data_IF_017169415248
#
_entry.id   IF_017169415248
#
_cell.length_a   1.000
_cell.length_b   1.000
_cell.length_c   1.000
_cell.angle_alpha   90.00
_cell.angle_beta   90.00
_cell.angle_gamma   90.00
#
_symmetry.space_group_name_H-M   'P 1'
#
loop_
_entity.id
_entity.type
_entity.pdbx_description
1 polymer ?
#
# COMPACT_ATOMS: atom_id res chain seq x y z
N UNK A 1 -9.52 -16.77 8.54
CA UNK A 1 -9.03 -15.58 9.69
C UNK A 1 -10.08 -14.56 10.42
N UNK A 2 -10.14 -13.83 11.25
CA UNK A 2 -10.82 -12.53 11.49
C UNK A 2 -10.42 -11.25 11.22
N UNK A 3 -11.06 -10.66 10.68
CA UNK A 3 -11.21 -9.19 10.26
C UNK A 3 -12.02 -8.13 11.26
N UNK A 4 -11.43 -6.97 11.88
CA UNK A 4 -12.11 -6.17 12.56
C UNK A 4 -13.31 -5.06 11.41
N UNK A 5 -14.47 -5.24 11.68
CA UNK A 5 -15.54 -4.40 10.47
C UNK A 5 -15.27 -3.23 11.15
N UNK A 6 -15.75 -2.01 10.73
CA UNK A 6 -15.96 -0.69 10.91
C UNK A 6 -17.13 -0.88 11.30
N UNK A 7 -18.10 -1.24 10.44
CA UNK A 7 -19.70 -1.18 10.30
C UNK A 7 -20.08 -1.46 11.60
N UNK A 8 -19.86 -3.05 12.29
CA UNK A 8 -20.41 -3.45 13.43
C UNK A 8 -19.51 -3.42 15.13
N UNK A 9 -18.07 -2.36 14.65
CA UNK A 9 -17.04 -2.20 15.49
C UNK A 9 -16.58 -3.63 15.69
N UNK A 10 -16.73 -5.11 15.38
CA UNK A 10 -15.96 -5.76 16.30
C UNK A 10 -14.84 -6.96 14.77
N UNK A 11 -14.48 -7.85 15.90
CA UNK A 11 -13.98 -8.63 15.07
C UNK A 11 -14.60 -9.39 14.52
N UNK A 12 -14.39 -10.13 13.19
CA UNK A 12 -15.60 -10.90 12.78
C UNK A 12 -14.89 -11.96 12.06
N UNK A 13 -14.94 -13.36 11.85
CA UNK A 13 -14.85 -14.51 11.15
C UNK A 13 -14.53 -13.84 9.86
N UNK A 14 -13.98 -13.74 8.47
CA UNK A 14 -13.94 -13.94 7.72
C UNK A 14 -15.09 -14.90 6.23
N UNK A 15 -15.53 -14.48 5.96
CA UNK A 15 -16.67 -15.57 5.36
C UNK A 15 -17.08 -15.14 4.17
N UNK A 16 -16.03 -15.51 3.34
CA UNK A 16 -16.40 -15.09 1.49
C UNK A 16 -17.85 -15.22 1.36
N UNK A 17 -18.36 -14.04 -0.02
CA UNK A 17 -19.68 -14.18 -0.60
C UNK A 17 -19.41 -15.30 -1.47
N UNK A 18 -18.48 -15.57 -2.11
CA UNK A 18 -18.21 -17.10 -3.29
C UNK A 18 -16.98 -17.20 -2.50
N UNK A 19 -17.09 -18.90 -2.26
CA UNK A 19 -16.36 -20.35 -1.88
C UNK A 19 -15.25 -19.67 -2.61
N UNK A 20 -13.60 -19.77 -1.47
CA UNK A 20 -12.94 -19.79 -1.95
C UNK A 20 -12.32 -18.55 -2.96
N UNK A 21 -13.42 -17.27 -3.10
CA UNK A 21 -12.77 -16.02 -3.67
C UNK A 21 -13.22 -14.92 -2.63
N UNK A 22 -11.97 -14.26 -2.58
CA UNK A 22 -12.36 -12.82 -2.13
C UNK A 22 -12.04 -11.32 -2.90
N UNK A 23 -13.54 -10.84 -2.98
CA UNK A 23 -13.39 -9.71 -3.67
C UNK A 23 -12.72 -8.41 -2.79
N UNK A 24 -12.03 -7.43 -3.20
CA UNK A 24 -11.79 -6.27 -2.53
C UNK A 24 -11.90 -5.56 -3.32
N UNK A 25 -11.70 -4.17 -2.41
CA UNK A 25 -11.98 -2.50 -3.67
C UNK A 25 -11.87 -2.27 -2.16
N UNK A 26 -9.89 -1.15 -2.66
CA UNK A 26 -9.76 -0.26 -1.75
C UNK A 26 -9.85 1.29 -2.26
N UNK A 27 -9.85 1.93 -1.95
CA UNK A 27 -9.76 3.41 -2.34
C UNK A 27 -8.46 4.17 -2.83
N UNK A 28 -8.36 4.32 -3.62
CA UNK A 28 -6.90 4.37 -4.62
C UNK A 28 -6.73 6.31 -4.24
N UNK A 29 -5.47 6.68 -4.73
CA UNK A 29 -5.90 7.90 -4.52
C UNK A 29 -6.20 8.95 -5.80
N UNK A 30 -6.32 10.54 -5.52
CA UNK A 30 -6.73 11.42 -6.27
C UNK A 30 -5.57 11.86 -6.59
N UNK A 31 -5.40 11.52 -8.25
CA UNK A 31 -3.85 11.68 -8.96
C UNK A 31 -3.55 13.43 -9.70
N UNK A 32 -3.58 14.04 -8.62
CA UNK A 32 -3.04 15.50 -8.78
C UNK A 32 -1.48 16.05 -7.82
N UNK A 33 -0.97 14.62 -7.44
CA UNK A 33 0.13 15.20 -6.73
C UNK A 33 1.08 13.85 -6.14
N UNK A 34 2.31 13.62 -5.57
CA UNK A 34 2.98 12.74 -5.34
C UNK A 34 2.53 12.07 -4.12
N UNK A 35 2.65 11.03 -3.99
CA UNK A 35 1.79 9.74 -2.72
C UNK A 35 2.92 10.62 -1.63
N UNK A 36 1.71 10.62 -0.29
CA UNK A 36 2.52 11.07 0.55
C UNK A 36 2.39 9.60 1.52
N UNK A 37 2.32 9.59 2.96
CA UNK A 37 2.93 8.31 3.94
C UNK A 37 1.63 7.88 4.13
N UNK A 38 0.55 8.65 3.77
CA UNK A 38 -0.67 7.89 4.36
C UNK A 38 -1.16 7.07 2.96
N UNK A 39 -0.99 7.14 2.18
CA UNK A 39 -1.24 6.58 0.63
C UNK A 39 -0.73 5.48 0.65
N UNK A 40 1.09 5.26 1.23
CA UNK A 40 1.95 4.16 1.13
C UNK A 40 1.16 3.16 2.82
N UNK A 41 0.82 4.37 3.66
CA UNK A 41 0.08 3.16 5.09
C UNK A 41 -0.65 2.44 4.25
N UNK A 42 -1.71 2.89 3.42
CA UNK A 42 -3.24 2.33 3.07
C UNK A 42 -3.00 1.45 2.24
N UNK A 43 -2.01 1.40 1.09
CA UNK A 43 -1.07 0.60 0.19
C UNK A 43 -0.62 -0.85 0.72
N UNK A 44 0.03 -0.42 1.70
CA UNK A 44 0.91 -1.16 2.03
C UNK A 44 0.05 -2.53 2.91
N UNK A 45 -1.01 -1.73 3.76
CA UNK A 45 -2.09 -2.33 5.00
C UNK A 45 -2.73 -3.23 3.90
N UNK A 46 -3.37 -2.83 3.15
CA UNK A 46 -4.36 -3.86 2.06
C UNK A 46 -3.73 -4.89 1.37
N UNK A 47 -2.95 -4.85 0.84
CA UNK A 47 -1.86 -5.27 -0.38
C UNK A 47 -1.13 -6.72 0.78
N UNK A 48 -0.83 -6.01 1.73
CA UNK A 48 -0.71 -7.36 3.50
C UNK A 48 -1.98 -8.19 3.61
N UNK A 49 -3.22 -7.46 3.74
CA UNK A 49 -4.44 -8.19 3.54
C UNK A 49 -4.43 -9.24 2.25
N UNK A 50 -4.28 -8.79 1.32
CA UNK A 50 -4.06 -9.22 0.07
C UNK A 50 -3.38 -10.72 0.55
N UNK A 51 -2.21 -10.43 0.68
CA UNK A 51 -1.49 -11.85 0.92
C UNK A 51 -1.60 -12.76 2.00
N UNK A 52 -2.44 -12.07 2.90
CA UNK A 52 -2.80 -12.87 4.10
C UNK A 52 -3.67 -13.94 3.45
N UNK A 53 -5.16 -12.83 2.98
CA UNK A 53 -5.82 -14.21 2.68
C UNK A 53 -5.34 -15.00 1.32
N UNK A 54 -4.41 -14.66 0.75
CA UNK A 54 -3.92 -15.51 -0.58
C UNK A 54 -2.77 -16.80 0.75
N UNK A 55 -1.99 -16.53 1.35
CA UNK A 55 -1.85 -17.58 1.76
C UNK A 55 -2.61 -18.66 2.81
N UNK A 56 -3.76 -18.26 3.10
CA UNK A 56 -4.95 -18.79 3.56
C UNK A 56 -5.92 -19.44 2.71
N UNK A 57 -5.01 -19.48 1.21
CA UNK A 57 -5.87 -20.42 0.01
C UNK A 57 -7.15 -19.58 -0.68
N UNK A 58 -6.88 -18.62 -0.07
CA UNK A 58 -8.61 -17.46 -0.94
C UNK A 58 -7.74 -17.14 -2.72
N UNK A 59 -8.26 -16.95 -3.49
CA UNK A 59 -8.25 -16.34 -4.68
C UNK A 59 -8.73 -15.04 -4.45
N UNK A 60 -7.76 -14.01 -4.62
CA UNK A 60 -8.43 -12.58 -4.69
C UNK A 60 -8.51 -11.79 -5.74
N UNK A 61 -9.39 -11.14 -6.18
CA UNK A 61 -9.70 -9.86 -6.79
C UNK A 61 -9.62 -8.80 -5.98
N UNK A 62 -8.61 -8.33 -6.46
CA UNK A 62 -8.18 -6.89 -5.72
C UNK A 62 -8.20 -5.44 -6.59
N UNK A 63 -9.33 -4.43 -6.44
CA UNK A 63 -9.70 -3.50 -7.23
C UNK A 63 -8.85 -2.54 -6.33
N UNK A 64 -7.96 -1.06 -7.10
CA UNK A 64 -7.70 0.10 -6.49
C UNK A 64 -8.34 1.07 -8.03
N UNK A 65 -8.76 1.87 -7.32
CA UNK A 65 -9.47 3.46 -8.33
C UNK A 65 -7.65 3.98 -8.33
N UNK A 66 -8.26 4.91 -9.38
CA UNK A 66 -7.64 6.51 -9.87
C UNK A 66 -9.27 7.05 -9.91
N UNK A 67 -8.71 8.11 -9.02
CA UNK A 67 -9.82 9.37 -9.01
C UNK A 67 -9.13 10.45 -10.33
N UNK A 68 -9.40 10.05 -11.43
CA UNK A 68 -8.88 10.92 -12.18
C UNK A 68 -9.35 12.23 -13.08
N UNK A 69 -10.73 12.23 -11.95
CA UNK A 69 -11.41 13.78 -12.24
C UNK A 69 -11.74 14.43 -10.87
N UNK A 70 -11.38 15.56 -10.32
CA UNK A 70 -11.91 16.45 -9.15
C UNK A 70 -11.29 17.50 -9.05
N UNK A 71 -11.98 18.29 -7.89
CA UNK A 71 -11.34 20.12 -8.44
C UNK A 71 -10.26 19.83 -7.89
N UNK A 72 -9.49 19.27 -6.74
CA UNK A 72 -7.69 19.94 -7.09
C UNK A 72 -6.83 19.41 -8.62
N UNK A 73 -7.63 18.46 -9.34
CA UNK A 73 -7.19 18.08 -10.27
C UNK A 73 -7.25 19.59 -11.54
N UNK A 74 -8.50 19.62 -11.32
CA UNK A 74 -9.24 21.08 -11.99
C UNK A 74 -8.27 22.26 -12.07
N UNK A 75 -7.82 22.43 -10.31
CA UNK A 75 -7.21 23.56 -9.91
C UNK A 75 -5.61 23.59 -10.46
N UNK A 76 -5.41 22.07 -10.10
CA UNK A 76 -3.87 21.89 -10.84
C UNK A 76 -3.45 22.46 -12.34
N UNK A 77 -4.90 22.11 -12.97
CA UNK A 77 -5.09 21.98 -14.23
C UNK A 77 -4.75 23.88 -14.77
N UNK A 78 -5.47 24.37 -13.82
CA UNK A 78 -5.79 25.87 -13.91
C UNK A 78 -4.33 26.37 -13.62
N UNK A 79 -3.34 26.00 -12.69
CA UNK A 79 -2.21 26.53 -12.47
C UNK A 79 -1.19 26.16 -12.73
N UNK A 80 -1.09 25.56 -13.99
CA UNK A 80 0.44 24.46 -14.60
C UNK A 80 -0.17 25.17 -15.95
N UNK A 81 -1.68 24.83 -16.45
CA UNK A 81 -1.73 25.21 -17.81
C UNK A 81 -1.59 23.53 -18.69
N UNK A 82 -1.57 22.66 -17.93
CA UNK A 82 -1.64 21.51 -18.56
C UNK A 82 -3.18 20.62 -18.23
N UNK A 83 -3.24 19.66 -19.52
CA UNK A 83 -4.44 18.87 -19.99
C UNK A 83 -4.66 17.95 -18.48
N UNK A 84 -5.59 17.44 -18.40
CA UNK A 84 -6.11 16.55 -17.56
C UNK A 84 -5.66 15.45 -17.68
N UNK A 85 -5.31 14.73 -18.97
CA UNK A 85 -4.56 13.32 -19.11
C UNK A 85 -3.25 13.59 -18.79
N UNK A 86 -2.59 14.88 -19.06
CA UNK A 86 -1.18 15.03 -18.55
C UNK A 86 -0.57 15.01 -17.12
N UNK A 87 -1.49 15.47 -16.70
CA UNK A 87 -1.36 15.88 -14.70
C UNK A 87 -1.68 14.38 -14.82
N UNK A 88 -2.97 13.34 -14.72
CA UNK A 88 -3.56 12.28 -14.14
C UNK A 88 -2.21 11.05 -14.68
N UNK A 89 -2.07 10.92 -15.62
CA UNK A 89 -1.33 9.94 -15.99
C UNK A 89 0.35 10.22 -15.62
N UNK A 90 0.72 11.42 -15.68
CA UNK A 90 1.95 11.94 -14.81
C UNK A 90 2.12 11.31 -13.11
N UNK A 91 1.06 11.69 -12.59
CA UNK A 91 0.72 11.26 -11.03
C UNK A 91 -0.13 9.58 -10.70
N UNK A 92 -0.08 9.63 -11.75
CA UNK A 92 -0.38 7.63 -11.77
C UNK A 92 0.62 7.22 -11.79
N UNK A 93 1.39 6.75 -12.88
CA UNK A 93 2.72 6.70 -12.96
C UNK A 93 3.84 6.52 -11.57
N UNK A 94 4.04 8.08 -11.77
CA UNK A 94 4.87 8.11 -9.90
C UNK A 94 4.14 7.47 -8.72
N UNK A 95 3.43 7.38 -8.59
CA UNK A 95 2.49 6.95 -7.51
C UNK A 95 2.79 5.13 -7.24
N UNK A 96 2.41 4.53 -9.17
CA UNK A 96 2.71 3.20 -9.12
C UNK A 96 4.21 2.74 -8.72
N UNK A 97 5.18 3.81 -9.39
CA UNK A 97 6.45 3.68 -9.10
C UNK A 97 6.80 3.40 -7.78
N UNK A 98 6.30 4.52 -6.60
CA UNK A 98 6.43 4.63 -5.51
C UNK A 98 5.72 3.33 -4.86
N UNK A 99 5.09 3.07 -4.84
CA UNK A 99 4.27 1.62 -4.45
C UNK A 99 4.63 0.36 -4.90
N UNK A 100 5.26 0.51 -6.21
CA UNK A 100 6.14 -0.85 -6.80
C UNK A 100 7.86 -0.39 -5.71
N UNK A 101 8.16 0.59 -5.17
CA UNK A 101 9.24 0.20 -4.76
C UNK A 101 9.20 -0.06 -3.09
N UNK A 102 7.94 -0.03 -2.53
CA UNK A 102 7.49 -0.62 -1.38
C UNK A 102 6.64 -2.20 -1.52
N UNK A 103 6.83 -2.65 -3.01
CA UNK A 103 6.44 -3.97 -3.04
C UNK A 103 4.84 -4.46 -2.88
N UNK A 104 4.51 -3.53 -2.97
CA UNK A 104 2.85 -3.22 -3.31
C UNK A 104 2.88 -4.11 -4.76
N UNK A 105 2.07 -5.19 -4.16
CA UNK A 105 1.46 -5.71 -5.81
C UNK A 105 0.55 -5.03 -6.50
N UNK A 106 0.72 -5.39 -7.96
CA UNK A 106 -0.39 -4.42 -8.80
C UNK A 106 -1.89 -4.50 -8.41
N UNK A 107 -2.75 -3.71 -8.66
CA UNK A 107 -4.46 -4.41 -8.43
C UNK A 107 -4.58 -5.19 -9.47
N UNK A 108 -5.66 -6.15 -9.53
CA UNK A 108 -6.43 -6.87 -10.87
C UNK A 108 -6.71 -6.43 -11.23
N UNK A 109 -7.25 -5.47 -10.87
CA UNK A 109 -8.18 -3.89 -12.23
C UNK A 109 -7.70 -2.59 -10.74
N UNK A 110 -7.45 -1.71 -12.26
CA UNK A 110 -7.05 -0.07 -11.63
C UNK A 110 -8.50 0.87 -12.35
N UNK A 111 -9.83 1.08 -12.05
CA UNK A 111 -10.47 1.69 -12.61
C UNK A 111 -10.53 2.69 -12.48
N UNK A 112 -10.61 3.74 -13.88
CA UNK A 112 -10.57 5.45 -13.26
C UNK A 112 -11.98 6.04 -13.54
N UNK A 113 -11.97 7.37 -12.54
CA UNK A 113 -13.30 7.58 -12.94
C UNK A 113 -13.99 7.93 -14.19
N UNK A 114 -13.23 8.60 -15.72
CA UNK A 114 -13.11 9.01 -16.39
C UNK A 114 -13.20 7.86 -17.31
N UNK A 115 -13.01 6.45 -17.27
CA UNK A 115 -13.28 5.31 -18.23
C UNK A 115 -14.58 5.09 -17.49
N UNK A 116 -15.83 5.03 -16.78
CA UNK A 116 -16.41 4.87 -16.25
C UNK A 116 -18.06 5.75 -15.65
N UNK A 117 -17.69 7.03 -16.65
CA UNK A 117 -18.89 7.45 -16.43
C UNK A 117 -20.11 7.11 -17.04
N UNK A 118 -20.30 6.41 -18.25
CA UNK A 118 -21.50 5.29 -18.60
C UNK A 118 -22.01 4.55 -16.74
N UNK A 119 -21.46 3.90 -16.48
CA UNK A 119 -21.98 3.56 -15.29
C UNK A 119 -22.33 4.49 -13.88
N UNK A 120 -21.19 5.67 -13.79
CA UNK A 120 -21.74 6.69 -13.06
C UNK A 120 -23.40 7.20 -13.01
N UNK A 121 -23.16 7.36 -14.75
CA UNK A 121 -24.91 7.95 -15.13
C UNK A 121 -25.94 6.90 -14.86
N UNK A 122 -25.56 5.58 -15.08
CA UNK A 122 -26.43 4.55 -14.34
C UNK A 122 -26.86 4.12 -13.12
N UNK A 123 -26.03 4.60 -12.29
CA UNK A 123 -26.07 4.67 -10.92
C UNK A 123 -27.14 6.03 -10.33
N UNK A 124 -26.58 7.44 -10.83
CA UNK A 124 -27.27 8.26 -11.01
C UNK A 124 -29.24 8.08 -11.32
N UNK A 125 -29.21 7.54 -12.41
CA UNK A 125 -30.31 7.38 -12.94
C UNK A 125 -31.45 6.61 -12.20
N UNK A 126 -30.81 5.33 -11.86
CA UNK A 126 -31.49 4.70 -10.73
C UNK A 126 -31.92 5.69 -9.63
N UNK A 127 -30.32 6.22 -8.97
CA UNK A 127 -31.04 6.88 -7.62
C UNK A 127 -32.47 7.79 -7.91
N UNK A 128 -32.28 8.64 -8.93
CA UNK A 128 -33.27 9.87 -9.83
C UNK A 128 -34.62 9.35 -9.61
N UNK A 129 -34.60 8.00 -10.70
CA UNK A 129 -36.12 7.38 -10.69
C UNK A 129 -36.56 6.62 -9.53
N UNK A 130 -35.66 6.01 -8.13
CA UNK A 130 -36.25 5.84 -6.80
C UNK A 130 -36.77 7.05 -5.76
N UNK A 131 -36.36 8.56 -6.67
CA UNK A 131 -36.34 9.56 -5.85
C UNK A 131 -35.64 9.51 -4.39
N UNK A 132 -34.13 9.22 -4.82
CA UNK A 132 -33.70 9.43 -3.85
C UNK A 132 -32.62 10.91 -3.91
N UNK A 133 -32.32 11.13 -5.01
CA UNK A 133 -31.70 12.36 -5.72
C UNK A 133 -32.58 13.54 -6.39
N UNK A 134 -32.25 14.48 -6.12
CA UNK A 134 -32.89 15.39 -6.71
C UNK A 134 -32.01 16.41 -7.75
N UNK A 135 -32.44 17.33 -8.61
CA UNK A 135 -31.94 18.15 -9.27
C UNK A 135 -31.81 19.91 -8.63
N UNK A 136 -30.81 20.25 -8.44
CA UNK A 136 -30.46 21.85 -8.24
C UNK A 136 -30.29 22.37 -9.52
N UNK A 137 -31.61 23.04 -10.02
CA UNK A 137 -31.67 23.89 -11.46
C UNK A 137 -30.09 24.69 -11.26
N UNK A 138 -29.59 24.71 -12.70
CA UNK A 138 -28.14 25.06 -13.11
C UNK A 138 -27.01 24.79 -12.32
N UNK A 139 -26.78 23.88 -11.32
CA UNK A 139 -25.80 23.12 -10.23
C UNK A 139 -25.65 22.24 -10.78
N UNK A 140 -26.31 21.03 -10.57
CA UNK A 140 -26.00 19.52 -10.72
C UNK A 140 -27.44 18.56 -10.04
N UNK A 141 -26.99 17.73 -9.81
CA UNK A 141 -27.30 16.26 -9.39
C UNK A 141 -27.30 15.76 -7.70
N UNK A 142 -27.98 16.05 -7.03
CA UNK A 142 -27.70 15.59 -5.88
C UNK A 142 -28.44 14.61 -4.69
N UNK A 143 -27.36 14.05 -4.11
CA UNK A 143 -28.17 12.47 -3.21
C UNK A 143 -29.01 13.65 -1.93
N UNK A 144 -30.14 13.30 -1.70
CA UNK A 144 -30.76 13.44 -0.22
C UNK A 144 -30.97 12.61 0.86
N UNK A 145 -29.90 12.46 1.31
CA UNK A 145 -29.49 12.19 2.77
C UNK A 145 -30.79 11.64 3.93
N UNK A 146 -31.94 12.37 3.75
CA UNK A 146 -33.09 12.17 4.58
C UNK A 146 -33.91 11.27 4.11
N UNK A 147 -33.58 10.84 3.17
CA UNK A 147 -34.24 9.31 2.46
C UNK A 147 -33.94 8.38 2.85
N UNK A 148 -32.74 7.91 3.32
CA UNK A 148 -31.95 7.28 3.77
C UNK A 148 -32.24 6.83 5.15
N UNK A 149 -32.95 5.81 5.55
CA UNK A 149 -33.18 5.50 6.94
C UNK A 149 -31.82 5.19 7.91
N UNK A 150 -31.26 4.65 6.59
CA UNK A 150 -29.58 4.27 7.21
C UNK A 150 -28.71 5.17 7.37
N UNK A 151 -29.02 6.60 7.09
CA UNK A 151 -27.66 7.16 6.87
C UNK A 151 -26.67 7.34 8.15
N UNK A 152 -25.71 7.70 7.91
CA UNK A 152 -24.70 7.91 9.25
C UNK A 152 -24.69 6.47 9.95
N UNK A 153 -25.42 4.88 9.59
CA UNK A 153 -24.45 3.82 10.36
C UNK A 153 -23.61 3.18 10.37
N UNK A 154 -22.65 3.72 8.77
CA UNK A 154 -21.49 2.67 9.10
C UNK A 154 -20.54 3.89 10.16
N UNK A 155 -20.38 5.43 9.90
CA UNK A 155 -19.78 6.22 10.54
C UNK A 155 -20.17 6.16 12.42
N UNK A 156 -21.23 5.81 12.37
CA UNK A 156 -22.04 5.99 13.94
C UNK A 156 -21.98 7.52 14.17
N UNK A 157 -21.83 7.78 13.09
CA UNK A 157 -21.75 9.75 13.81
C UNK A 157 -23.26 10.38 14.50
N UNK A 158 -23.55 10.97 14.92
CA UNK A 158 -24.69 11.96 15.36
C UNK A 158 -25.17 12.66 14.51
N UNK A 159 -26.42 13.31 14.22
CA UNK A 159 -26.61 14.11 13.29
C UNK A 159 -26.20 15.36 13.84
N UNK A 160 -25.81 15.84 15.17
CA UNK A 160 -25.28 16.67 15.48
C UNK A 160 -24.00 17.21 14.60
N UNK A 161 -23.60 16.33 15.27
CA UNK A 161 -21.75 16.59 14.85
C UNK A 161 -21.31 16.55 13.43
N UNK A 162 -22.31 16.47 12.63
CA UNK A 162 -21.87 16.94 11.09
C UNK A 162 -22.08 18.08 10.25
N UNK A 163 -22.50 19.33 11.13
CA UNK A 163 -22.94 20.82 11.19
C UNK A 163 -21.43 21.10 10.13
N UNK A 164 -20.01 20.51 10.04
CA UNK A 164 -18.28 21.41 9.76
C UNK A 164 -18.10 21.12 8.55
N UNK A 165 -18.73 19.66 7.66
CA UNK A 165 -18.35 19.02 6.61
C UNK A 165 -18.09 19.36 5.60
N UNK A 166 -19.29 20.56 4.86
CA UNK A 166 -19.43 20.82 3.92
C UNK A 166 -17.98 21.35 3.16
N UNK A 167 -17.10 20.80 2.38
CA UNK A 167 -15.87 20.80 1.84
C UNK A 167 -16.22 22.10 0.62
N UNK A 168 -17.38 22.34 0.54
CA UNK A 168 -18.20 23.43 -0.51
C UNK A 168 -18.95 24.37 0.04
N UNK A 169 -18.81 25.58 -0.20
CA UNK A 169 -20.05 26.60 -0.09
C UNK A 169 -21.29 26.37 -0.03
N UNK A 170 -21.80 26.31 1.18
CA UNK A 170 -23.50 25.88 1.60
C UNK A 170 -24.22 26.73 0.49
N UNK A 171 -25.04 25.61 -0.15
CA UNK A 171 -26.00 25.88 -1.20
C UNK A 171 -27.51 25.94 -0.52
N UNK A 172 -28.13 26.60 -0.60
CA UNK A 172 -29.32 27.08 0.65
C UNK A 172 -30.55 26.33 -0.54
N UNK A 173 -29.93 25.86 -1.61
CA UNK A 173 -30.87 24.98 -2.51
C UNK A 173 -31.07 23.29 -1.81
N UNK A 174 -30.21 23.25 -1.29
CA UNK A 174 -29.80 21.78 -0.37
C UNK A 174 -31.69 21.74 0.35
N UNK A 175 -31.77 20.34 0.30
CA UNK A 175 -32.57 19.37 1.10
C UNK A 175 -32.23 19.86 2.36
N UNK A 176 -30.75 19.13 2.79
CA UNK A 176 -30.43 19.16 3.63
C UNK A 176 -28.74 19.07 3.23
N UNK A 177 -28.20 19.71 4.46
CA UNK A 177 -26.60 20.33 5.13
C UNK A 177 -25.79 19.15 4.37
N UNK A 178 -26.52 17.96 4.75
CA UNK A 178 -25.39 16.50 4.49
C UNK A 178 -25.47 16.32 2.90
N UNK A 179 -26.39 16.80 2.37
CA UNK A 179 -26.54 16.78 0.94
C UNK A 179 -25.86 16.16 0.36
N UNK A 180 -24.97 15.77 -0.89
CA UNK A 180 -23.83 15.65 -1.82
C UNK A 180 -24.35 15.75 -3.19
N UNK A 181 -23.35 15.73 -3.67
CA UNK A 181 -23.66 16.01 -5.56
C UNK A 181 -23.14 14.60 -5.59
N UNK A 182 -24.12 14.03 -6.87
CA UNK A 182 -23.65 13.25 -7.49
C UNK A 182 -23.23 13.05 -9.03
N UNK A 183 -23.62 14.50 -9.62
CA UNK A 183 -23.34 14.66 -10.92
C UNK A 183 -22.97 16.81 -10.33
N UNK A 184 -21.96 17.38 -11.26
CA UNK A 184 -21.81 18.83 -11.57
C UNK A 184 -22.16 19.12 -12.48
N UNK A 185 -23.06 19.87 -12.84
CA UNK A 185 -22.84 20.33 -14.08
C UNK A 185 -22.00 21.27 -14.46
N UNK A 186 -21.56 21.34 -16.05
CA UNK A 186 -20.35 22.10 -16.31
C UNK A 186 -20.15 21.73 -18.25
N UNK A 187 -20.17 22.64 -18.48
CA UNK A 187 -20.53 22.57 -20.45
C UNK A 187 -18.82 22.12 -20.78
N UNK A 188 -18.00 22.03 -19.98
CA UNK A 188 -16.67 21.80 -20.69
C UNK A 188 -16.33 20.14 -20.68
N UNK A 189 -17.42 19.57 -20.30
CA UNK A 189 -17.22 18.20 -19.21
C UNK A 189 -17.93 16.70 -20.05
N UNK A 190 -18.05 15.79 -19.30
CA UNK A 190 -18.63 14.72 -20.18
C UNK A 190 -19.98 14.44 -19.93
N UNK A 191 -20.62 14.23 -21.83
CA UNK A 191 -22.30 14.42 -21.56
C UNK A 191 -22.79 13.33 -21.24
N UNK A 192 -24.08 13.78 -20.43
CA UNK A 192 -24.77 12.69 -20.04
C UNK A 192 -26.73 12.81 -19.94
N UNK A 193 -27.19 12.08 -19.32
CA UNK A 193 -28.98 12.38 -19.50
C UNK A 193 -29.48 13.20 -18.78
N UNK A 194 -28.65 13.99 -17.94
CA UNK A 194 -28.71 14.94 -16.87
C UNK A 194 -28.51 16.27 -17.86
N UNK A 195 -27.72 16.34 -18.57
CA UNK A 195 -26.79 17.46 -19.17
C UNK A 195 -25.31 17.88 -19.07
N UNK A 196 -24.33 18.30 -19.48
CA UNK A 196 -23.15 18.26 -19.61
C UNK A 196 -22.15 18.39 -18.11
N UNK A 197 -21.66 17.42 -17.54
CA UNK A 197 -21.01 18.03 -16.22
C UNK A 197 -19.86 17.03 -16.03
N UNK A 198 -19.80 16.63 -14.57
CA UNK A 198 -18.99 15.59 -14.21
C UNK A 198 -18.92 14.95 -13.11
N UNK A 199 -18.38 13.95 -12.55
CA UNK A 199 -19.85 13.02 -11.51
C UNK A 199 -18.52 13.60 -10.39
N UNK A 200 -19.50 13.41 -8.94
CA UNK A 200 -19.10 14.02 -7.67
C UNK A 200 -18.04 13.02 -7.13
N UNK A 201 -17.52 13.47 -6.66
CA UNK A 201 -16.86 11.81 -5.92
C UNK A 201 -16.98 10.99 -5.39
N UNK A 202 -18.00 10.75 -4.32
CA UNK A 202 -18.88 9.99 -3.93
C UNK A 202 -19.52 8.94 -4.87
N UNK A 203 -19.35 8.87 -5.80
CA UNK A 203 -20.67 8.30 -7.28
C UNK A 203 -19.60 7.44 -7.89
N UNK A 204 -18.39 7.76 -7.87
CA UNK A 204 -17.33 7.08 -8.69
C UNK A 204 -17.56 5.70 -8.36
N UNK A 205 -16.85 5.35 -7.38
CA UNK A 205 -15.96 4.48 -6.56
C UNK A 205 -17.51 3.14 -6.74
N UNK A 206 -18.72 3.60 -5.77
CA UNK A 206 -20.06 2.91 -6.05
C UNK A 206 -20.06 2.17 -7.74
N UNK A 207 -20.00 3.17 -8.40
CA UNK A 207 -20.14 2.82 -10.05
C UNK A 207 -19.08 1.74 -10.16
N UNK A 208 -18.00 2.21 -10.08
CA UNK A 208 -16.81 1.10 -10.51
C UNK A 208 -16.48 -0.29 -9.63
N UNK A 209 -17.33 -0.29 -8.31
CA UNK A 209 -17.55 -1.63 -7.68
C UNK A 209 -18.79 -2.54 -8.53
N UNK A 210 -19.86 -1.62 -8.64
CA UNK A 210 -20.63 -2.60 -9.36
C UNK A 210 -20.64 -2.95 -11.01
N UNK A 211 -19.71 -2.24 -11.67
CA UNK A 211 -19.47 -2.59 -12.77
C UNK A 211 -18.14 -3.53 -13.14
N UNK A 212 -17.29 -3.70 -11.87
CA UNK A 212 -15.98 -4.48 -11.92
C UNK A 212 -16.18 -5.70 -11.02
N UNK A 213 -16.63 -5.49 -9.62
CA UNK A 213 -16.79 -6.22 -8.40
C UNK A 213 -17.83 -7.10 -7.97
N UNK A 214 -18.73 -6.88 -8.73
CA UNK A 214 -20.28 -7.18 -8.18
C UNK A 214 -20.43 -8.39 -8.22
N UNK A 215 -20.52 -9.62 -6.87
CA UNK A 215 -20.24 -10.87 -7.13
C UNK A 215 -21.93 -11.04 -7.22
N UNK A 216 -22.78 -10.53 -7.84
CA UNK A 216 -23.96 -10.99 -8.19
C UNK A 216 -24.80 -11.86 -6.58
N UNK A 217 -24.17 -11.01 -5.79
CA UNK A 217 -25.50 -11.95 -4.30
C UNK A 217 -26.07 -10.92 -4.13
N UNK A 218 -27.68 -11.73 -3.52
CA UNK A 218 -28.45 -10.35 -3.34
C UNK A 218 -28.74 -9.82 -2.39
N UNK A 219 -27.47 -9.89 -1.00
CA UNK A 219 -27.13 -8.48 0.34
C UNK A 219 -26.07 -7.86 -0.24
N UNK A 220 -24.81 -8.72 -1.16
CA UNK A 220 -23.84 -7.80 -0.73
C UNK A 220 -22.89 -7.47 -1.94
N UNK A 221 -22.39 -6.33 -2.39
CA UNK A 221 -21.75 -6.33 -3.90
C UNK A 221 -20.45 -6.69 -3.60
N UNK A 222 -19.86 -7.17 -3.04
CA UNK A 222 -18.26 -7.26 -2.88
C UNK A 222 -18.36 -7.28 -0.99
N UNK A 223 -16.65 -8.48 -1.23
CA UNK A 223 -16.89 -8.82 0.71
C UNK A 223 -16.01 -7.98 1.00
N UNK A 224 -14.91 -6.96 0.88
CA UNK A 224 -14.04 -6.18 1.52
C UNK A 224 -14.56 -4.84 1.14
N UNK A 225 -14.46 -3.75 1.37
CA UNK A 225 -14.41 -2.67 0.99
C UNK A 225 -13.09 -1.67 2.30
N UNK A 226 -12.26 -1.08 1.58
CA UNK A 226 -11.34 -0.89 2.43
C UNK A 226 -10.88 0.75 1.96
N UNK A 227 -9.72 1.62 3.18
CA UNK A 227 -9.55 2.79 2.71
C UNK A 227 -9.07 3.32 4.48
N UNK A 228 -8.37 4.74 4.31
CA UNK A 228 -7.84 5.28 4.78
C UNK A 228 -9.04 5.71 6.39
N UNK A 229 -8.68 5.95 7.51
CA UNK A 229 -9.81 6.65 8.38
C UNK A 229 -10.68 7.21 8.23
N UNK A 230 -9.97 8.27 7.10
CA UNK A 230 -10.21 10.03 7.14
C UNK A 230 -11.45 9.73 5.73
N UNK A 231 -11.69 8.36 4.95
CA UNK A 231 -12.59 7.96 4.16
C UNK A 231 -13.57 7.14 5.06
N UNK A 232 -13.66 6.79 6.14
CA UNK A 232 -15.06 6.41 6.78
C UNK A 232 -16.29 7.31 6.42
N UNK A 233 -16.08 8.76 6.89
CA UNK A 233 -16.81 9.75 6.45
C UNK A 233 -16.39 11.10 6.02
N UNK A 234 -16.57 12.04 4.90
CA UNK A 234 -18.09 11.70 4.55
C UNK A 234 -18.04 10.43 3.45
N UNK A 235 -17.14 10.04 2.64
CA UNK A 235 -16.79 9.01 1.15
C UNK A 235 -17.58 7.89 1.52
N UNK A 236 -17.33 7.07 2.23
CA UNK A 236 -17.42 5.30 2.59
C UNK A 236 -19.14 5.24 3.32
N UNK A 237 -19.16 6.44 4.27
CA UNK A 237 -20.95 6.17 4.51
C UNK A 237 -21.78 7.10 3.19
N UNK A 238 -21.27 8.02 2.21
CA UNK A 238 -22.19 8.30 1.06
C UNK A 238 -21.85 7.24 -0.05
N UNK A 239 -20.94 6.47 -0.20
CA UNK A 239 -21.15 5.38 -1.08
C UNK A 239 -22.29 4.29 -0.49
N UNK A 240 -22.20 3.84 0.41
CA UNK A 240 -22.99 2.82 0.88
C UNK A 240 -24.44 2.97 0.88
N UNK A 241 -24.93 4.51 1.21
CA UNK A 241 -26.12 5.12 1.14
C UNK A 241 -26.16 5.00 -0.29
N UNK A 242 -25.81 5.24 -1.50
CA UNK A 242 -25.84 5.40 -2.88
C UNK A 242 -26.09 3.62 -3.06
N UNK A 243 -25.50 2.83 -2.76
CA UNK A 243 -25.26 1.16 -3.07
C UNK A 243 -27.10 0.67 -2.59
N UNK A 244 -27.07 1.06 -1.59
CA UNK A 244 -28.27 0.72 -0.36
C UNK A 244 -29.62 1.13 -0.89
N UNK A 245 -29.89 2.54 -1.51
CA UNK A 245 -30.68 3.37 -2.28
C UNK A 245 -30.86 2.50 -3.60
N UNK A 246 -29.60 2.68 -4.51
CA UNK A 246 -30.01 1.94 -5.54
C UNK A 246 -30.24 0.97 -6.11
N UNK A 247 -29.34 -0.16 -5.19
CA UNK A 247 -29.86 -1.21 -5.58
C UNK A 247 -30.25 -2.53 -4.33
N UNK A 248 -30.75 -1.97 -3.54
CA UNK A 248 -31.28 -2.72 -1.64
C UNK A 248 -30.78 -3.64 -1.69
N UNK A 249 -29.10 -2.96 -1.83
CA UNK A 249 -28.07 -4.36 -1.36
C UNK A 249 -26.93 -3.67 -0.55
N UNK A 250 -26.73 -4.16 0.30
CA UNK A 250 -24.97 -3.49 0.88
C UNK A 250 -23.57 -3.73 -0.16
N UNK A 251 -23.32 -2.59 -0.27
CA UNK A 251 -22.25 -2.44 -0.63
C UNK A 251 -20.91 -3.18 -0.71
N UNK A 252 -20.87 -3.16 0.96
CA UNK A 252 -19.59 -4.44 0.92
C UNK A 252 -20.35 -5.26 2.48
N UNK A 253 -19.40 -6.38 2.69
CA UNK A 253 -19.93 -7.18 3.69
C UNK A 253 -18.75 -6.73 4.76
N UNK A 254 -17.91 -6.32 4.72
CA UNK A 254 -16.73 -6.25 5.55
C UNK A 254 -16.23 -4.38 5.33
N UNK A 255 -16.33 -3.60 6.03
CA UNK A 255 -15.58 -2.12 6.24
C UNK A 255 -14.01 -2.39 6.90
N UNK A 256 -13.05 -2.27 6.26
CA UNK A 256 -11.87 -2.26 7.13
C UNK A 256 -10.94 -0.51 6.90
N UNK A 257 -10.80 0.35 7.75
CA UNK A 257 -10.05 1.46 7.88
C UNK A 257 -8.77 1.12 8.36
N UNK A 258 -7.44 1.95 7.91
CA UNK A 258 -6.33 2.06 8.34
C UNK A 258 -6.24 3.42 9.06
N UNK A 259 -5.40 3.17 10.12
CA UNK A 259 -5.00 4.64 10.89
C UNK A 259 -4.52 5.43 9.88
N UNK A 260 -4.75 6.91 10.73
CA UNK A 260 -4.25 8.09 10.06
C UNK A 260 -2.67 8.16 10.37
N UNK A 261 -1.79 8.79 9.34
CA UNK A 261 -0.40 8.89 9.41
C UNK A 261 -0.29 10.56 10.15
N UNK A 262 0.51 10.49 11.40
CA UNK A 262 1.37 11.78 11.72
C UNK A 262 2.80 11.79 11.18
N UNK A 263 3.29 13.23 11.06
CA UNK A 263 4.26 13.22 11.48
C UNK A 263 4.96 14.05 12.60
N UNK A 264 5.81 14.09 13.09
CA UNK A 264 6.21 14.70 14.61
C UNK A 264 4.81 14.79 15.31
N UNK A 265 3.93 13.54 15.43
CA UNK A 265 2.21 13.56 16.73
C UNK A 265 1.22 14.69 15.71
N UNK A 266 1.81 15.37 15.00
CA UNK A 266 0.75 16.21 14.42
C UNK A 266 -0.22 15.48 12.93
N UNK A 267 -0.88 15.71 12.78
CA UNK A 267 -1.72 15.59 11.59
C UNK A 267 -0.93 15.67 10.53
N UNK A 268 -0.59 15.02 9.40
CA UNK A 268 0.18 15.43 8.37
C UNK A 268 -1.30 16.17 7.50
N UNK A 269 -0.67 17.12 6.73
CA UNK A 269 -2.12 18.03 6.08
C UNK A 269 -1.07 19.06 5.21
N UNK A 270 -1.67 19.28 4.15
CA UNK A 270 -0.95 20.07 2.91
C UNK A 270 -1.19 21.76 3.57
N UNK A 271 -1.96 21.99 4.00
CA UNK A 271 -1.88 23.24 4.84
C UNK A 271 -1.46 23.60 5.94
N UNK A 272 -0.68 22.78 6.81
CA UNK A 272 0.45 22.60 7.67
C UNK A 272 2.04 22.77 6.79
N UNK A 273 2.10 22.40 6.04
CA UNK A 273 3.84 22.25 5.09
C UNK A 273 4.11 21.30 5.73
N UNK A 274 3.52 19.82 6.59
CA UNK A 274 4.52 18.90 6.99
C UNK A 274 4.00 17.55 6.59
N UNK A 275 3.31 17.79 4.80
CA UNK A 275 3.33 16.53 4.14
C UNK A 275 4.51 16.16 4.01
N UNK A 276 4.90 14.30 4.16
CA UNK A 276 6.08 13.70 3.63
C UNK A 276 5.00 12.83 2.72
N UNK A 277 6.15 13.06 1.93
CA UNK A 277 6.22 12.14 0.41
C UNK A 277 6.85 10.57 0.70
N UNK A 278 6.54 9.81 -0.01
CA UNK A 278 7.19 8.83 -0.16
C UNK A 278 8.32 8.41 -0.81
N UNK A 279 8.41 9.12 -1.68
CA UNK A 279 9.84 9.91 -2.68
C UNK A 279 10.55 9.98 -1.69
N UNK A 280 10.68 11.22 -0.85
CA UNK A 280 11.56 11.81 0.50
C UNK A 280 12.25 10.85 1.12
N UNK A 281 10.95 9.70 1.60
CA UNK A 281 11.48 8.91 2.71
C UNK A 281 12.31 7.28 1.47
N UNK A 282 12.15 7.24 0.56
CA UNK A 282 12.96 6.61 -0.55
C UNK A 282 14.09 7.06 -0.62
N UNK A 283 14.98 8.38 -0.30
CA UNK A 283 15.76 9.13 0.06
C UNK A 283 16.59 7.95 0.75
N UNK A 284 15.85 8.15 1.96
CA UNK A 284 16.48 8.01 3.38
C UNK A 284 16.92 6.40 3.42
N UNK A 285 16.15 5.55 2.64
CA UNK A 285 16.44 4.29 3.49
C UNK A 285 15.26 3.63 1.67
N UNK A 286 15.72 1.94 1.71
CA UNK A 286 15.56 1.31 0.87
C UNK A 286 13.76 1.21 0.84
N UNK A 287 12.68 0.79 -0.13
CA UNK A 287 11.53 1.18 0.26
C UNK A 287 10.93 -0.52 0.64
N UNK A 288 12.10 -1.36 0.60
CA UNK A 288 11.43 -2.28 2.05
C UNK A 288 11.79 -1.96 3.35
N UNK A 289 12.73 -1.39 3.67
CA UNK A 289 12.62 -0.53 4.95
C UNK A 289 11.75 0.12 5.10
N UNK A 290 11.29 1.23 4.81
CA UNK A 290 10.00 1.77 4.89
C UNK A 290 8.68 0.85 4.65
N UNK A 291 8.88 -0.43 3.88
CA UNK A 291 7.20 -1.04 3.56
C UNK A 291 7.67 -1.85 5.54
N UNK A 292 8.83 -2.08 5.90
CA UNK A 292 9.28 -2.83 7.64
C UNK A 292 8.39 -2.09 8.42
N UNK A 293 9.03 -0.54 8.23
CA UNK A 293 8.20 0.61 8.85
C UNK A 293 6.93 0.80 9.52
N UNK A 294 6.47 0.80 8.22
CA UNK A 294 4.74 0.66 8.33
C UNK A 294 4.16 -0.27 8.76
N UNK A 295 5.10 -2.02 8.47
CA UNK A 295 4.13 -2.98 9.38
C UNK A 295 4.78 -3.01 10.70
N UNK A 296 5.24 -2.22 11.06
CA UNK A 296 5.55 -2.43 12.39
C UNK A 296 4.71 -1.92 13.54
N UNK A 297 3.85 -1.26 13.38
CA UNK A 297 2.67 -0.78 13.66
C UNK A 297 1.12 -1.76 12.96
N UNK A 298 0.29 -1.89 14.01
CA UNK A 298 -1.13 -2.32 13.65
C UNK A 298 -1.92 -1.49 12.34
N UNK A 299 -2.31 -2.06 11.48
CA UNK A 299 -3.02 -1.07 10.61
C UNK A 299 -4.34 -0.32 10.68
N UNK A 300 -4.95 -0.36 11.63
CA UNK A 300 -6.08 0.47 12.14
C UNK A 300 -5.13 1.61 13.55
N UNK A 301 -3.83 1.28 13.80
CA UNK A 301 -3.42 2.65 14.50
C UNK A 301 -3.05 4.04 13.81
N UNK A 302 -3.04 5.25 14.57
CA UNK A 302 -2.53 5.45 14.23
C UNK A 302 -0.88 5.70 14.34
N UNK A 303 -0.10 5.79 13.09
CA UNK A 303 0.97 5.58 12.71
C UNK A 303 1.91 7.08 13.06
N UNK A 304 2.83 7.24 13.79
CA UNK A 304 4.01 8.33 13.87
C UNK A 304 5.14 8.27 12.98
N UNK A 305 5.08 8.92 11.76
CA UNK A 305 6.28 8.64 11.14
C UNK A 305 7.61 9.52 12.03
N UNK A 306 8.79 9.26 12.42
CA UNK A 306 9.80 9.51 11.99
C UNK A 306 11.06 8.96 11.21
N UNK A 307 12.00 10.04 10.93
CA UNK A 307 13.36 9.49 10.16
C UNK A 307 14.04 8.59 11.35
N UNK A 308 14.46 8.61 12.57
CA UNK A 308 14.83 8.06 13.42
C UNK A 308 14.07 6.29 13.36
N UNK A 309 12.99 6.34 13.72
CA UNK A 309 12.16 4.76 13.69
C UNK A 309 12.69 4.24 12.38
N UNK A 310 12.18 5.28 11.34
CA UNK A 310 12.54 4.30 9.82
C UNK A 310 14.22 3.75 9.77
N UNK A 311 14.98 4.62 10.34
CA UNK A 311 16.24 4.17 10.03
C UNK A 311 16.59 3.10 11.38
N UNK A 312 15.71 2.66 12.43
CA UNK A 312 15.63 1.68 13.46
C UNK A 312 15.01 0.55 12.94
N UNK A 313 14.11 0.82 11.87
CA UNK A 313 13.20 0.03 11.29
C UNK A 313 14.24 -1.13 10.22
N UNK A 314 15.17 -0.40 9.78
CA UNK A 314 16.08 -0.24 8.69
C UNK A 314 17.31 -1.43 9.79
N UNK A 315 17.56 -0.85 10.49
CA UNK A 315 19.05 -2.02 11.22
C UNK A 315 18.22 -3.18 11.71
N UNK A 316 16.96 -3.53 11.78
CA UNK A 316 16.06 -4.74 12.11
C UNK A 316 15.87 -5.78 10.81
N UNK A 317 15.47 -4.92 9.67
CA UNK A 317 15.24 -5.79 8.68
C UNK A 317 17.15 -5.90 7.84
N UNK A 318 17.73 -5.60 8.20
CA UNK A 318 19.38 -5.68 7.72
C UNK A 318 19.52 -7.05 8.45
N UNK A 319 19.32 -6.99 10.00
CA UNK A 319 19.63 -8.61 10.50
C UNK A 319 19.20 -9.98 9.43
N UNK A 320 17.59 -10.03 9.14
CA UNK A 320 16.83 -10.77 8.25
C UNK A 320 17.53 -10.67 6.73
N UNK A 321 18.31 -9.73 6.25
CA UNK A 321 18.94 -9.55 5.37
C UNK A 321 20.45 -10.15 4.97
N UNK A 322 21.30 -10.13 6.48
CA UNK A 322 22.26 -10.74 6.56
C UNK A 322 21.77 -11.97 7.09
N UNK A 323 20.88 -12.63 7.40
CA UNK A 323 20.75 -14.08 7.49
C UNK A 323 20.19 -14.76 5.93
N UNK A 324 19.41 -13.89 5.28
CA UNK A 324 19.09 -14.04 3.77
C UNK A 324 20.52 -14.43 3.01
N UNK A 325 21.66 -13.69 3.51
CA UNK A 325 23.04 -13.78 2.78
C UNK A 325 23.49 -14.80 3.31
N UNK A 326 23.68 -15.46 4.45
CA UNK A 326 24.27 -16.46 4.96
C UNK A 326 23.81 -17.52 4.24
N UNK A 327 22.42 -17.83 3.70
CA UNK A 327 21.94 -19.05 2.94
C UNK A 327 21.55 -18.89 1.64
N UNK A 328 21.89 -18.04 0.71
CA UNK A 328 22.08 -17.36 -0.68
C UNK A 328 22.71 -18.55 -1.52
N UNK A 329 23.97 -19.05 -1.40
CA UNK A 329 23.79 -20.80 -1.85
C UNK A 329 23.06 -21.68 -2.55
N UNK A 330 22.19 -21.79 -1.38
CA UNK A 330 20.72 -22.47 -1.60
C UNK A 330 19.45 -21.58 -2.28
N UNK A 331 19.62 -20.84 -2.40
CA UNK A 331 18.62 -19.51 -3.26
C UNK A 331 18.85 -19.40 -4.79
N UNK A 332 20.20 -19.24 -5.00
CA UNK A 332 20.98 -18.93 -6.50
C UNK A 332 20.99 -20.78 -6.99
N UNK A 333 20.46 -20.92 -8.13
CA UNK A 333 20.94 -21.71 -9.05
C UNK A 333 22.41 -22.04 -9.12
N UNK A 334 23.32 -22.76 -8.77
CA UNK A 334 24.43 -23.00 -9.03
C UNK A 334 24.65 -22.98 -10.40
N UNK A 335 25.59 -21.80 -11.42
CA UNK A 335 25.98 -21.69 -12.92
C UNK A 335 25.89 -23.04 -13.57
N UNK A 336 25.07 -23.35 -14.60
CA UNK A 336 25.23 -24.50 -15.73
C UNK A 336 24.54 -25.55 -14.82
N UNK A 337 23.63 -25.05 -13.85
CA UNK A 337 21.99 -26.32 -13.04
C UNK A 337 21.32 -25.61 -14.06
N UNK A 338 20.24 -26.29 -14.71
CA UNK A 338 18.73 -25.93 -15.41
C UNK A 338 17.64 -26.04 -14.46
N UNK A 339 17.59 -26.67 -12.89
CA UNK A 339 16.89 -26.47 -11.82
C UNK A 339 17.18 -25.52 -10.89
N UNK A 340 16.64 -24.56 -10.28
CA UNK A 340 16.49 -24.48 -9.07
C UNK A 340 15.66 -25.59 -8.70
N UNK A 341 17.07 -26.11 -7.40
CA UNK A 341 16.22 -27.03 -6.47
C UNK A 341 15.10 -26.65 -5.69
N UNK A 342 13.99 -27.25 -5.82
CA UNK A 342 12.91 -26.69 -5.33
C UNK A 342 12.98 -26.66 -3.64
N UNK A 343 13.06 -25.33 -3.22
CA UNK A 343 13.30 -25.38 -1.70
C UNK A 343 11.91 -25.95 -1.21
N UNK A 344 11.99 -26.57 0.36
CA UNK A 344 10.95 -27.46 0.67
C UNK A 344 10.00 -26.57 1.46
N UNK A 345 8.86 -26.85 1.65
CA UNK A 345 8.02 -26.22 2.20
C UNK A 345 8.39 -25.75 3.31
N UNK A 346 8.06 -24.20 4.15
CA UNK A 346 8.34 -23.49 4.92
C UNK A 346 7.84 -24.51 6.44
N UNK A 347 8.47 -24.64 7.73
CA UNK A 347 8.23 -25.07 8.49
C UNK A 347 6.66 -25.16 9.33
N UNK A 348 6.42 -26.43 9.35
CA UNK A 348 4.95 -25.92 10.15
C UNK A 348 4.56 -25.30 11.19
N UNK A 349 5.53 -25.17 11.93
CA UNK A 349 5.75 -24.16 13.88
C UNK A 349 5.63 -22.91 13.00
N UNK A 350 6.64 -22.45 12.12
CA UNK A 350 7.40 -21.44 12.15
C UNK A 350 6.11 -20.51 10.80
N UNK A 351 5.35 -21.30 10.28
CA UNK A 351 4.28 -20.82 8.92
C UNK A 351 2.84 -20.79 10.24
N UNK A 352 2.74 -22.14 10.83
CA UNK A 352 1.50 -21.75 11.56
C UNK A 352 1.15 -20.78 12.83
N UNK A 353 2.37 -20.07 13.89
CA UNK A 353 2.72 -19.30 14.37
C UNK A 353 2.72 -17.81 13.50
N UNK A 354 2.99 -17.73 12.24
CA UNK A 354 3.28 -16.35 12.08
C UNK A 354 1.58 -16.56 10.87
N UNK A 355 1.22 -17.53 10.94
CA UNK A 355 -0.54 -16.82 10.58
C UNK A 355 -1.30 -16.90 11.44
N UNK A 356 -0.68 -17.33 13.17
CA UNK A 356 -1.91 -17.00 13.95
C UNK A 356 -2.03 -15.57 14.42
N UNK A 357 -0.86 -15.13 14.12
CA UNK A 357 -0.88 -13.60 14.63
C UNK A 357 -1.71 -12.62 13.18
N UNK A 358 -1.15 -12.99 12.30
CA UNK A 358 -1.73 -12.23 10.47
C UNK A 358 -3.12 -12.73 10.17
N UNK A 359 -3.44 -14.04 10.83
CA UNK A 359 -5.54 -14.59 10.52
C UNK A 359 -6.11 -13.54 11.59
N UNK A 360 -5.33 -13.01 12.94
CA UNK A 360 -6.24 -12.11 13.94
C UNK A 360 -5.99 -10.64 13.38
N UNK A 361 -6.69 -10.25 12.60
CA UNK A 361 -6.93 -8.94 12.40
C UNK A 361 -5.58 -8.16 11.99
N UNK A 362 -5.05 -8.87 11.24
CA UNK A 362 -3.16 -8.36 11.16
C UNK A 362 -2.63 -8.01 11.40
N UNK A 363 -2.36 -8.84 12.62
CA UNK A 363 -1.08 -8.33 13.66
C UNK A 363 -0.07 -8.39 13.52
N UNK A 364 0.62 -7.77 12.98
CA UNK A 364 1.94 -7.45 12.22
C UNK A 364 2.87 -7.23 13.05
N UNK A 365 2.68 -6.86 14.63
CA UNK A 365 3.66 -6.76 15.57
C UNK A 365 3.71 -8.53 15.93
N UNK A 366 3.14 -9.00 16.28
CA UNK A 366 3.14 -10.18 16.57
C UNK A 366 4.03 -11.03 15.65
N UNK A 367 3.41 -11.04 14.23
CA UNK A 367 4.11 -12.25 12.96
C UNK A 367 5.61 -11.83 12.85
N UNK A 368 6.03 -10.17 13.37
CA UNK A 368 7.76 -9.55 13.24
C UNK A 368 7.99 -10.26 14.67
N UNK A 369 7.59 -10.51 15.65
CA UNK A 369 8.03 -10.79 16.26
C UNK A 369 8.73 -12.48 16.66
N UNK A 370 7.41 -13.22 15.73
CA UNK A 370 8.05 -14.84 15.44
C UNK A 370 8.92 -14.52 14.73
N UNK A 371 8.94 -13.77 13.38
CA UNK A 371 10.59 -13.25 12.68
C UNK A 371 11.60 -13.53 13.04
N UNK A 372 11.68 -12.12 13.82
CA UNK A 372 12.87 -11.90 14.71
C UNK A 372 13.11 -12.99 15.76
N UNK A 373 12.28 -13.65 16.33
CA UNK A 373 12.71 -15.25 17.09
C UNK A 373 13.60 -15.73 15.94
N UNK A 374 12.60 -16.32 14.79
CA UNK A 374 13.05 -17.29 13.65
C UNK A 374 14.83 -16.78 13.67
N UNK A 375 14.76 -15.67 13.16
CA UNK A 375 16.32 -14.76 12.03
C UNK A 375 17.22 -15.24 13.84
N UNK A 376 17.07 -15.14 15.18
CA UNK A 376 17.94 -15.08 15.95
C UNK A 376 18.45 -16.72 16.09
N UNK A 377 17.42 -17.95 16.23
CA UNK A 377 17.57 -19.18 16.29
C UNK A 377 18.29 -19.77 15.06
N UNK A 378 17.84 -19.42 13.89
CA UNK A 378 18.54 -19.42 12.63
C UNK A 378 20.08 -19.24 12.46
N UNK A 379 20.35 -17.89 13.06
CA UNK A 379 22.08 -17.89 13.42
C UNK A 379 22.73 -18.64 13.89
N UNK A 380 21.81 -19.38 15.02
CA UNK A 380 22.25 -19.66 15.97
C UNK A 380 22.79 -21.10 15.56
N UNK A 381 21.98 -22.11 14.78
CA UNK A 381 22.18 -22.98 14.38
C UNK A 381 22.86 -23.20 12.87
N UNK A 382 22.61 -21.83 12.21
CA UNK A 382 23.68 -22.01 11.45
C UNK A 382 25.60 -21.67 11.90
N UNK A 383 25.65 -21.11 12.43
CA UNK A 383 27.17 -21.21 13.62
C UNK A 383 27.28 -22.45 14.06
N UNK A 384 26.43 -23.33 14.81
CA UNK A 384 26.80 -24.49 14.60
C UNK A 384 27.09 -25.39 13.56
N UNK A 385 26.14 -25.08 12.55
CA UNK A 385 26.23 -26.20 11.58
C UNK A 385 26.68 -24.96 9.75
N UNK A 386 27.70 -24.94 9.73
CA UNK A 386 27.42 -23.31 8.54
C UNK A 386 27.62 -24.38 7.01
N UNK A 387 27.45 -25.26 6.89
CA UNK A 387 28.07 -26.36 5.99
C UNK A 387 26.50 -27.26 5.34
N UNK A 388 25.64 -27.37 6.53
CA UNK A 388 24.73 -27.75 6.33
C UNK A 388 23.74 -27.05 5.36
N UNK A 389 23.55 -28.12 4.16
CA UNK A 389 22.80 -27.58 3.20
C UNK A 389 21.01 -27.66 3.24
N UNK A 390 20.64 -28.78 3.67
CA UNK A 390 19.59 -29.06 4.31
C UNK A 390 18.87 -28.11 5.59
N UNK A 391 19.76 -27.52 6.39
CA UNK A 391 19.76 -26.29 7.56
C UNK A 391 19.44 -25.17 6.60
N UNK A 392 20.14 -24.51 5.90
CA UNK A 392 20.06 -23.90 5.19
C UNK A 392 18.76 -23.65 3.83
N UNK A 393 18.81 -24.68 3.27
CA UNK A 393 17.51 -24.99 2.15
C UNK A 393 15.97 -24.19 3.25
N UNK A 394 16.06 -24.80 4.71
CA UNK A 394 15.41 -24.67 5.48
C UNK A 394 14.94 -23.61 5.50
N UNK A 395 15.48 -22.69 6.28
CA UNK A 395 16.06 -21.54 6.25
C UNK A 395 15.63 -20.62 5.49
N UNK A 396 15.76 -20.77 3.86
CA UNK A 396 15.62 -20.16 2.92
C UNK A 396 13.80 -20.42 2.72
N UNK A 397 13.62 -21.38 2.96
CA UNK A 397 12.14 -21.76 2.26
C UNK A 397 10.74 -21.17 3.64
N UNK A 398 11.64 -20.38 5.30
CA UNK A 398 10.98 -20.00 5.92
C UNK A 398 11.36 -18.80 5.74
N UNK A 399 12.23 -17.82 5.08
CA UNK A 399 12.46 -16.60 4.55
C UNK A 399 11.75 -16.63 3.50
N UNK A 400 11.52 -17.21 2.44
CA UNK A 400 10.65 -17.32 1.46
C UNK A 400 8.79 -16.79 1.64
N UNK A 401 8.45 -17.96 2.65
CA UNK A 401 7.17 -17.68 3.23
C UNK A 401 7.16 -16.75 3.78
N UNK A 402 8.28 -15.79 4.14
CA UNK A 402 8.02 -14.82 4.91
C UNK A 402 8.05 -12.93 4.47
N UNK A 403 8.79 -13.41 3.16
CA UNK A 403 8.92 -12.88 2.21
C UNK A 403 7.39 -12.84 1.36
N UNK A 404 6.55 -13.99 0.93
CA UNK A 404 5.55 -13.78 0.03
C UNK A 404 4.44 -13.04 1.14
N UNK A 405 3.98 -13.39 2.53
CA UNK A 405 3.11 -12.36 3.37
C UNK A 405 3.33 -11.97 3.81
N UNK A 406 4.83 -11.02 4.04
CA UNK A 406 4.92 -9.52 4.42
C UNK A 406 5.42 -8.46 3.55
N UNK A 407 5.59 -9.33 2.33
CA UNK A 407 6.16 -8.20 1.13
C UNK A 407 7.56 -7.78 1.62
N UNK A 408 8.19 -8.27 2.22
CA UNK A 408 9.55 -8.09 2.38
C UNK A 408 10.86 -9.15 1.11
N UNK A 409 12.05 -8.69 1.75
CA UNK A 409 13.34 -9.82 0.82
C UNK A 409 12.87 -9.89 -0.09
N UNK A 410 12.63 -9.27 -1.07
CA UNK A 410 12.44 -9.21 -2.76
C UNK A 410 13.65 -8.72 -3.38
N UNK A 411 14.27 -7.66 -2.81
CA UNK A 411 15.83 -7.02 -3.24
C UNK A 411 17.08 -8.11 -3.01
N UNK A 412 17.73 -8.37 -4.08
CA UNK A 412 19.49 -8.69 -3.97
C UNK A 412 19.84 -8.10 -2.22
N UNK A 413 20.30 -9.27 -1.92
CA UNK A 413 21.03 -8.92 -0.68
C UNK A 413 22.11 -8.08 -1.25
N UNK A 414 23.15 -8.19 -2.46
CA UNK A 414 24.12 -7.16 -2.29
C UNK A 414 23.61 -5.95 -2.64
N UNK A 415 22.60 -5.80 -3.36
CA UNK A 415 22.11 -4.59 -3.80
C UNK A 415 21.85 -3.74 -2.72
N UNK A 416 21.10 -4.67 -2.06
CA UNK A 416 20.08 -3.50 -0.38
C UNK A 416 21.29 -3.24 0.57
N UNK A 417 22.57 -3.89 0.66
CA UNK A 417 23.78 -3.18 1.60
C UNK A 417 24.54 -2.26 0.61
N UNK A 418 24.06 -1.82 0.16
CA UNK A 418 24.60 -0.82 -1.59
C UNK A 418 23.61 0.19 -1.73
N UNK A 419 23.16 0.43 -0.77
CA UNK A 419 21.54 1.42 -0.93
C UNK A 419 22.32 3.08 -0.79
N UNK A 420 21.73 3.64 -1.99
CA UNK A 420 22.21 5.29 -1.59
C UNK A 420 23.29 5.38 -2.10
N UNK A 421 24.16 4.68 -2.84
CA UNK A 421 25.66 4.84 -3.69
C UNK A 421 24.66 5.09 -5.15
N UNK A 422 25.09 5.82 -5.95
CA UNK A 422 25.20 6.40 -6.70
C UNK A 422 26.03 5.37 -7.90
N UNK A 423 25.65 5.02 -9.86
CA UNK A 423 26.63 4.50 -10.53
C UNK A 423 27.84 4.97 -10.40
N UNK A 424 27.97 6.62 -10.45
CA UNK A 424 29.38 7.37 -10.46
C UNK A 424 30.32 6.75 -9.60
N UNK A 425 29.71 6.85 -8.06
CA UNK A 425 30.12 6.06 -6.53
C UNK A 425 30.82 5.25 -6.55
N UNK A 426 29.78 3.76 -7.19
CA UNK A 426 30.03 2.26 -7.74
C UNK A 426 31.14 2.12 -8.26
N UNK A 427 31.29 2.79 -9.81
CA UNK A 427 32.46 3.12 -10.36
C UNK A 427 34.07 3.26 -10.03
N UNK A 428 33.85 4.20 -8.73
CA UNK A 428 34.81 4.87 -8.15
C UNK A 428 35.16 3.74 -7.27
N UNK A 429 34.15 3.27 -6.42
CA UNK A 429 34.45 1.99 -5.18
C UNK A 429 35.10 0.52 -6.11
N UNK A 430 34.73 0.45 -7.06
CA UNK A 430 34.87 -1.07 -8.29
C UNK A 430 36.63 -0.96 -8.29
N UNK A 431 36.28 0.35 -8.96
CA UNK A 431 38.09 1.12 -9.20
C UNK A 431 39.49 1.07 -8.48
N UNK A 432 38.56 1.71 -6.63
CA UNK A 432 39.68 1.00 -5.60
C UNK A 432 39.88 -0.25 -5.41
N UNK A 433 38.98 -0.90 -5.54
CA UNK A 433 38.88 -2.40 -4.65
C UNK A 433 39.74 -3.26 -5.91
N UNK A 434 39.59 -2.78 -7.09
CA UNK A 434 40.28 -3.25 -8.47
C UNK A 434 42.12 -2.96 -8.14
N UNK A 435 42.82 -1.80 -7.74
CA UNK A 435 43.58 -1.07 -7.32
C UNK A 435 44.15 -1.97 -5.98
N UNK A 436 43.42 -2.13 -5.12
CA UNK A 436 43.74 -2.71 -3.88
C UNK A 436 44.04 -4.59 -4.22
N UNK A 437 43.10 -4.92 -4.97
CA UNK A 437 43.70 -6.41 -4.89
C UNK A 437 44.53 -6.66 -5.76
N UNK A 438 45.64 -5.19 -6.53
CA UNK A 438 46.41 -5.51 -7.80
C UNK A 438 48.11 -4.97 -6.40
N UNK A 439 47.38 -4.44 -5.71
CA UNK A 439 48.42 -3.75 -4.79
C UNK A 439 48.77 -4.80 -3.42
N UNK A 440 47.66 -5.79 -3.17
CA UNK A 440 48.11 -6.89 -2.39
C UNK A 440 48.63 -8.01 -3.44
N UNK A 441 48.57 -8.26 -4.65
CA UNK A 441 49.39 -9.10 -5.58
C UNK A 441 50.81 -8.93 -5.85
N UNK A 442 51.22 -7.86 -5.45
CA UNK A 442 52.43 -7.05 -5.87
C UNK A 442 52.98 -6.92 -4.24
N UNK A 443 52.30 -7.55 -3.06
CA UNK A 443 52.73 -7.14 -1.68
C UNK A 443 53.17 -6.05 -1.24
N UNK A 444 53.01 -4.69 -2.13
CA UNK A 444 52.47 -3.35 -2.19
C UNK A 444 51.22 -3.34 -0.81
N UNK A 445 51.37 -3.49 0.46
CA UNK A 445 50.51 -3.66 1.63
C UNK A 445 50.56 -2.42 2.33
N UNK A 446 51.18 -1.53 2.03
CA UNK A 446 51.10 -0.05 2.56
C UNK A 446 50.02 0.85 1.48
N UNK A 447 50.10 0.31 -0.11
CA UNK A 447 49.08 0.89 -0.86
C UNK A 447 47.84 0.31 -0.51
N UNK A 448 48.04 -0.72 0.01
CA UNK A 448 46.54 -1.51 -0.14
C UNK A 448 45.93 -1.42 0.98
N UNK A 449 46.32 -0.63 2.10
CA UNK A 449 45.68 -0.23 3.41
C UNK A 449 45.27 1.37 3.00
N UNK A 450 46.23 1.99 2.37
CA UNK A 450 45.76 3.42 2.14
C UNK A 450 44.82 3.81 1.13
N UNK A 451 44.56 2.47 0.22
CA UNK A 451 43.50 2.40 -0.49
C UNK A 451 42.13 2.13 0.33
N UNK A 452 42.23 0.72 1.58
CA UNK A 452 41.18 0.74 2.26
C UNK A 452 40.56 1.92 3.25
N UNK A 453 41.53 2.37 4.38
CA UNK A 453 41.17 3.47 4.63
C UNK A 453 40.47 4.81 3.57
N UNK A 454 41.10 4.91 2.44
CA UNK A 454 39.93 5.86 1.38
C UNK A 454 38.61 5.16 1.47
N UNK A 455 38.34 4.02 0.82
CA UNK A 455 37.38 2.96 1.31
C UNK A 455 36.31 3.28 2.71
N UNK A 456 36.89 3.24 3.78
CA UNK A 456 36.19 3.70 4.95
C UNK A 456 36.16 5.15 5.12
N UNK A 457 36.89 6.02 5.01
CA UNK A 457 36.36 7.44 4.66
C UNK A 457 35.22 7.59 4.24
N UNK A 458 34.96 6.95 2.69
CA UNK A 458 33.96 6.74 1.99
C UNK A 458 32.76 5.98 2.62
N UNK A 459 32.83 5.69 4.17
CA UNK A 459 31.38 4.91 4.76
C UNK A 459 31.71 3.73 3.49
N UNK A 460 32.73 3.14 3.17
CA UNK A 460 32.21 1.32 2.30
C UNK A 460 33.43 0.50 3.18
N UNK A 461 32.01 -0.12 3.82
CA UNK A 461 33.08 -1.67 4.57
C UNK A 461 33.62 -2.57 3.35
N UNK A 462 34.81 -3.19 3.47
CA UNK A 462 35.33 -4.20 2.20
C UNK A 462 35.31 -5.46 3.06
N UNK A 463 35.28 -6.93 2.52
CA UNK A 463 35.10 -8.08 2.65
C UNK A 463 36.23 -8.98 1.61
N UNK A 464 37.33 -9.57 2.10
CA UNK A 464 37.95 -10.03 1.34
C UNK A 464 37.00 -11.48 1.45
N UNK A 465 36.82 -12.51 0.19
CA UNK A 465 36.37 -13.51 0.23
C UNK A 465 37.08 -14.60 -0.72
N UNK A 466 36.88 -15.58 -1.05
CA UNK A 466 37.28 -16.76 -1.96
C UNK A 466 36.95 -16.23 -3.16
N UNK A 467 35.97 -15.72 -3.58
CA UNK A 467 35.47 -15.36 -5.03
C UNK A 467 35.88 -14.08 -5.41
N UNK A 468 36.74 -12.89 -4.80
CA UNK A 468 36.92 -11.37 -4.71
C UNK A 468 36.80 -10.76 -3.30
N UNK A 469 37.05 -9.90 -3.41
CA UNK A 469 36.43 -8.75 -2.49
C UNK A 469 34.81 -7.97 -2.79
N UNK A 470 34.03 -8.10 -1.57
CA UNK A 470 32.70 -7.52 -1.80
C UNK A 470 32.72 -6.56 -0.79
N UNK A 471 31.77 -5.20 -1.29
CA UNK A 471 31.78 -4.55 -0.50
C UNK A 471 30.56 -3.74 -0.09
N UNK A 472 29.90 -3.26 1.11
CA UNK A 472 28.51 -2.76 1.37
C UNK A 472 28.75 -1.39 2.18
N UNK A 473 27.80 -0.47 1.81
CA UNK A 473 28.30 0.78 2.97
C UNK A 473 28.06 0.08 4.41
N UNK A 474 29.05 1.19 4.96
CA UNK A 474 29.14 0.94 6.58
C UNK A 474 27.24 1.10 7.30
N UNK A 475 27.68 0.05 8.79
CA UNK A 475 25.50 0.52 9.26
C UNK A 475 26.38 1.79 9.58
N UNK A 476 25.68 2.61 10.29
CA UNK A 476 25.44 3.96 11.24
C UNK A 476 24.97 3.48 12.27
#
# INVERSE_FOLDING_TARGET
>A
MVIYDSLSKKKLPFEPISEGLARIYACGPTVYDDAHLGHAKSAVSFDLLRRVLQAEGYEVKFARNFTDIDDKILKKMAETGKSLGEITEFYTRRYLQDMSALNVADASISPKATENIAAICELISSLLQKGFAYEIVGDGIYFDTRKDGDYLSLSGKKEGACKNIARVASNDAKHDEKDFVLWKFDENWFDSPFGKGRPGWHSECVAMILAHLDSGDPQFCIDIHAGGADLLFPHHENEAAQCRCARNRALSKYWLHNGFVQVNNEKMSKSLGNSFFVRDALKIAPGEALRFYLLSSHYRANFNYSVTDLLASKKRLDKIYRLKKRVRDVLAPAAGQNSASELPAAEAKFRSEMMEFLSDDLNTSGALAVLGNFVASANEALDRAPKDKALKAQIAANLEFAKQTLGILYEDETEYFRFGVSEQQRAQIEELIRKRAQAKAEKDFASADAIRARLTDMKIEVMDTPGGTVWEVAAE
#
